data_IF_974790096925
#
_entry.id   IF_974790096925
#
_cell.length_a   1.000
_cell.length_b   1.000
_cell.length_c   1.000
_cell.angle_alpha   90.00
_cell.angle_beta   90.00
_cell.angle_gamma   90.00
#
_symmetry.space_group_name_H-M   'P 1'
#
loop_
_entity.id
_entity.type
_entity.pdbx_description
1 polymer ?
#
# COMPACT_ATOMS: atom_id res chain seq x y z
N UNK A 1 -23.04 -9.61 7.15
CA UNK A 1 -22.33 -8.09 7.37
C UNK A 1 -20.99 -7.65 6.36
N UNK A 2 -20.66 -7.31 5.77
CA UNK A 2 -19.68 -7.11 4.57
C UNK A 2 -18.61 -6.54 4.92
N UNK A 3 -18.21 -8.15 4.84
CA UNK A 3 -16.22 -7.62 5.45
C UNK A 3 -15.09 -6.36 4.98
N UNK A 4 -14.58 -5.86 5.63
CA UNK A 4 -14.01 -4.16 4.77
C UNK A 4 -12.35 -4.36 5.01
N UNK A 5 -11.76 -4.34 3.94
CA UNK A 5 -10.45 -4.70 4.23
C UNK A 5 -9.57 -3.63 3.28
N UNK A 6 -8.78 -2.95 4.43
CA UNK A 6 -8.39 -1.65 4.41
C UNK A 6 -6.50 -2.09 3.36
N UNK A 7 -6.34 -1.58 2.17
CA UNK A 7 -4.88 -1.70 1.64
C UNK A 7 -3.84 -0.66 1.21
N UNK A 8 -3.64 -0.18 2.34
CA UNK A 8 -2.36 0.70 1.59
C UNK A 8 -1.67 0.92 0.67
N UNK A 9 -1.56 1.65 -0.49
CA UNK A 9 -0.79 0.82 -1.57
C UNK A 9 -0.42 2.42 -2.51
N UNK A 10 0.95 1.97 -2.64
CA UNK A 10 1.86 2.95 -2.91
C UNK A 10 2.22 2.38 -4.57
N UNK A 11 2.08 1.42 -5.13
CA UNK A 11 2.23 0.94 -6.33
C UNK A 11 3.83 0.53 -5.99
N UNK A 12 4.56 -0.12 -5.11
CA UNK A 12 5.34 -0.98 -4.71
C UNK A 12 5.25 -1.91 -4.73
N UNK A 13 6.24 -3.08 -5.17
CA UNK A 13 5.70 -4.58 -5.15
C UNK A 13 5.64 -5.38 -3.90
N UNK A 14 6.04 -4.53 -2.77
CA UNK A 14 5.22 -5.30 -1.83
C UNK A 14 4.07 -4.69 -1.66
N UNK A 15 3.42 -3.63 -2.05
CA UNK A 15 2.03 -3.31 -1.71
C UNK A 15 0.84 -3.88 -3.37
N UNK A 16 1.98 -4.07 -4.23
CA UNK A 16 1.27 -5.24 -4.97
C UNK A 16 1.09 -6.62 -4.91
N UNK A 17 2.13 -7.12 -3.70
CA UNK A 17 1.98 -8.02 -3.06
C UNK A 17 0.58 -8.93 -2.02
N UNK A 18 0.49 -6.96 -1.31
CA UNK A 18 -0.29 -7.23 -0.45
C UNK A 18 -1.86 -7.10 -0.93
N UNK A 19 -1.82 -6.24 -2.13
CA UNK A 19 -2.93 -6.41 -2.72
C UNK A 19 -3.41 -7.76 -3.33
N UNK A 20 -2.95 -8.61 -4.15
CA UNK A 20 -3.05 -10.15 -4.09
C UNK A 20 -3.94 -11.12 -3.29
N UNK A 21 -2.75 -10.44 -1.76
CA UNK A 21 -3.43 -11.08 -0.66
C UNK A 21 -5.11 -10.71 -0.59
N UNK A 22 -4.91 -9.60 -0.03
CA UNK A 22 -6.44 -8.89 0.01
C UNK A 22 -7.64 -9.73 -0.96
N UNK A 23 -6.87 -9.50 -2.43
CA UNK A 23 -7.86 -9.64 -3.40
C UNK A 23 -8.46 -11.61 -2.86
N UNK A 24 -7.11 -12.03 -2.81
CA UNK A 24 -7.75 -13.91 -2.39
C UNK A 24 -8.62 -14.05 -0.93
N UNK A 25 -8.29 -13.18 -0.20
CA UNK A 25 -8.90 -12.60 0.96
C UNK A 25 -10.44 -12.44 0.41
N UNK A 26 -10.73 -11.18 -0.06
CA UNK A 26 -11.65 -11.02 -0.33
C UNK A 26 -12.89 -11.66 -1.00
N UNK A 27 -12.19 -12.58 -1.62
CA UNK A 27 -12.83 -13.43 -2.52
C UNK A 27 -13.60 -14.57 -1.63
N UNK A 28 -12.98 -14.75 -0.95
CA UNK A 28 -12.68 -16.22 0.22
C UNK A 28 -14.07 -15.45 1.27
N UNK A 29 -13.89 -14.12 1.58
CA UNK A 29 -14.83 -13.51 3.00
C UNK A 29 -16.11 -13.00 2.01
N UNK A 30 -15.88 -12.62 0.65
CA UNK A 30 -17.04 -11.91 0.24
C UNK A 30 -17.28 -9.94 1.10
N UNK A 31 -15.53 -9.73 1.07
CA UNK A 31 -15.05 -8.61 1.56
C UNK A 31 -15.08 -7.63 0.06
N UNK A 32 -15.25 -6.19 0.92
CA UNK A 32 -15.03 -5.10 0.05
C UNK A 32 -13.52 -4.93 0.14
N UNK A 33 -12.64 -4.32 -0.41
CA UNK A 33 -11.33 -3.57 -0.63
C UNK A 33 -11.64 -2.28 -0.75
N UNK A 34 -11.30 -1.42 -0.10
CA UNK A 34 -10.48 -0.14 -0.37
C UNK A 34 -9.05 0.24 -0.15
N UNK A 35 -8.89 0.85 -1.78
CA UNK A 35 -7.12 0.88 -1.63
C UNK A 35 -6.95 2.61 -1.22
N UNK A 36 -5.64 2.56 -0.59
CA UNK A 36 -5.82 4.01 0.40
C UNK A 36 -4.34 4.25 -0.39
N UNK A 37 -4.36 5.01 -0.81
CA UNK A 37 -2.59 6.08 -1.46
C UNK A 37 -2.64 7.60 -0.31
N UNK A 38 -1.44 7.79 0.10
CA UNK A 38 -1.46 8.62 0.86
C UNK A 38 -0.17 10.01 0.17
N UNK A 39 -0.04 10.85 -0.26
CA UNK A 39 0.21 11.87 -0.97
C UNK A 39 1.30 12.64 0.41
N UNK A 40 2.67 11.95 0.64
CA UNK A 40 3.46 12.77 1.45
C UNK A 40 4.74 13.51 0.94
N UNK A 41 4.18 14.71 0.78
CA UNK A 41 5.29 15.94 1.01
C UNK A 41 6.85 15.23 0.92
N UNK A 42 7.07 14.88 1.88
CA UNK A 42 8.44 14.45 2.46
C UNK A 42 8.79 13.45 1.60
N UNK A 43 8.44 12.79 0.63
CA UNK A 43 8.33 11.99 0.07
C UNK A 43 8.84 12.11 -1.22
N UNK A 44 8.32 13.20 -1.71
CA UNK A 44 8.83 13.65 -3.80
C UNK A 44 9.18 14.90 -3.08
N UNK A 45 9.84 15.42 -1.74
CA UNK A 45 10.41 16.83 -1.64
C UNK A 45 12.20 16.45 -2.18
N UNK A 46 12.07 16.31 -2.41
CA UNK A 46 14.14 16.15 -3.37
C UNK A 46 14.62 17.93 -3.14
N UNK A 47 15.09 18.32 -2.43
CA UNK A 47 15.24 19.73 -2.25
C UNK A 47 14.04 20.87 -2.33
N UNK A 48 14.60 22.23 -1.70
CA UNK A 48 13.75 23.28 -1.73
C UNK A 48 12.89 23.34 -2.24
N UNK A 49 11.56 22.75 -2.62
CA UNK A 49 10.30 23.09 -3.47
C UNK A 49 9.86 24.38 -2.67
N UNK A 50 9.81 25.74 -3.26
CA UNK A 50 9.10 26.73 -2.16
C UNK A 50 7.41 25.79 -2.49
N UNK A 51 6.73 26.38 -1.21
CA UNK A 51 5.22 26.04 -1.14
C UNK A 51 4.46 26.29 -2.24
N UNK A 52 4.51 27.19 -2.78
CA UNK A 52 3.58 27.89 -4.03
C UNK A 52 3.74 26.77 -5.29
N UNK A 53 5.18 26.66 -5.47
CA UNK A 53 5.59 25.49 -6.50
C UNK A 53 4.75 24.43 -6.49
N UNK A 54 4.94 23.66 -5.14
CA UNK A 54 4.08 22.29 -4.67
C UNK A 54 2.94 22.40 -4.55
N UNK A 55 2.39 23.58 -4.58
CA UNK A 55 0.74 23.35 -4.60
C UNK A 55 0.23 23.59 -6.12
N UNK A 56 1.05 24.86 -6.87
CA UNK A 56 0.38 25.25 -8.53
C UNK A 56 0.61 23.64 -8.82
N UNK A 57 2.12 22.78 -9.46
CA UNK A 57 2.53 22.37 -10.51
C UNK A 57 3.00 20.65 -9.82
N UNK A 58 3.44 20.61 -8.58
CA UNK A 58 3.69 19.11 -8.24
C UNK A 58 2.30 18.35 -7.59
N UNK A 59 1.65 18.59 -6.51
CA UNK A 59 0.60 18.06 -6.14
C UNK A 59 -0.39 18.20 -6.73
N UNK A 60 -1.23 18.57 -7.76
CA UNK A 60 -1.96 18.18 -8.74
C UNK A 60 -1.73 17.24 -9.58
N UNK A 61 -0.03 16.91 -10.14
CA UNK A 61 0.55 16.15 -11.12
C UNK A 61 0.79 14.65 -10.22
N UNK A 62 1.31 14.72 -8.14
CA UNK A 62 0.95 13.33 -8.05
C UNK A 62 -0.02 13.29 -7.72
N UNK A 63 -1.58 13.69 -7.28
CA UNK A 63 -2.63 13.31 -7.28
C UNK A 63 -3.19 12.71 -8.19
N UNK A 64 -2.84 13.16 -9.48
CA UNK A 64 -3.63 12.65 -10.84
C UNK A 64 -2.57 10.98 -11.23
N UNK A 65 -1.42 11.45 -10.98
CA UNK A 65 -0.52 9.98 -10.94
C UNK A 65 -1.22 9.17 -10.06
N UNK A 66 -1.94 9.03 -8.76
CA UNK A 66 -1.53 8.55 -7.50
C UNK A 66 -3.20 8.00 -8.04
N UNK A 67 -3.97 8.99 -8.60
CA UNK A 67 -5.64 8.53 -9.02
C UNK A 67 -5.44 7.65 -9.97
N UNK A 68 -4.55 7.32 -11.45
CA UNK A 68 -4.59 6.98 -12.16
C UNK A 68 -4.31 5.42 -11.66
N UNK A 69 -2.85 5.40 -10.69
CA UNK A 69 -2.76 4.08 -10.29
C UNK A 69 -3.35 3.59 -9.13
N UNK A 70 -4.27 4.41 -8.63
CA UNK A 70 -5.40 3.14 -7.78
C UNK A 70 -6.28 2.99 -8.85
N UNK A 71 -6.89 3.87 -9.67
CA UNK A 71 -7.66 3.11 -10.69
C UNK A 71 -7.34 1.42 -11.37
N UNK A 72 -6.28 1.93 -11.43
CA UNK A 72 -5.77 0.34 -12.36
C UNK A 72 -6.08 -0.28 -11.53
N UNK A 73 -5.63 -0.05 -10.09
CA UNK A 73 -5.35 -1.36 -9.14
C UNK A 73 -7.13 -1.69 -8.97
N UNK A 74 -8.20 -0.82 -8.66
CA UNK A 74 -9.25 -1.15 -8.68
C UNK A 74 -9.71 -1.88 -9.31
N UNK A 75 -10.00 -1.44 -10.74
CA UNK A 75 -10.57 -2.42 -11.98
C UNK A 75 -10.02 -3.61 -11.79
N UNK A 76 -8.69 -4.29 -11.75
CA UNK A 76 -7.99 -5.35 -11.49
C UNK A 76 -9.42 -5.74 -10.42
N UNK A 77 -9.02 -5.75 -9.07
CA UNK A 77 -9.85 -5.98 -8.51
C UNK A 77 -11.78 -6.04 -8.94
N UNK A 78 -11.89 -5.19 -9.18
CA UNK A 78 -13.57 -5.22 -9.75
C UNK A 78 -13.62 -6.31 -10.71
N UNK A 79 -12.81 -5.97 -12.13
CA UNK A 79 -12.72 -7.47 -13.38
C UNK A 79 -12.47 -8.58 -12.42
N UNK A 80 -12.36 -9.11 -11.06
CA UNK A 80 -12.09 -10.17 -10.15
C UNK A 80 -13.61 -10.35 -9.55
N UNK A 81 -14.42 -10.00 -9.77
CA UNK A 81 -15.62 -9.78 -8.76
C UNK A 81 -15.85 -9.19 -7.64
N UNK A 82 -14.46 -7.83 -7.06
CA UNK A 82 -15.05 -7.89 -5.82
C UNK A 82 -15.43 -6.66 -5.73
N UNK A 83 -15.78 -5.94 -4.80
CA UNK A 83 -16.20 -4.74 -4.45
C UNK A 83 -15.27 -3.69 -4.11
N UNK A 84 -14.59 -2.84 -4.51
CA UNK A 84 -13.64 -1.60 -4.62
C UNK A 84 -13.51 -0.71 -4.98
N UNK A 85 -13.24 0.20 -4.07
CA UNK A 85 -13.19 1.56 -4.06
C UNK A 85 -11.82 2.13 -3.48
N UNK A 86 -11.21 3.71 -4.02
CA UNK A 86 -10.14 4.23 -3.82
C UNK A 86 -10.13 4.91 -3.12
N UNK A 87 -9.03 5.34 -2.16
CA UNK A 87 -9.25 6.57 -1.28
C UNK A 87 -7.63 7.52 -0.84
N UNK A 88 -7.66 8.17 -1.83
CA UNK A 88 -6.63 9.18 -1.98
C UNK A 88 -6.70 10.36 -0.83
N UNK A 89 -5.57 10.52 -0.31
CA UNK A 89 -5.40 11.72 1.31
C UNK A 89 -3.78 12.19 0.90
N UNK A 90 -4.16 13.40 1.09
CA UNK A 90 -2.77 14.36 1.27
C UNK A 90 -2.27 14.72 2.82
N UNK A 91 -1.25 14.20 3.31
CA UNK A 91 -0.47 14.11 4.75
C UNK A 91 0.09 15.71 4.55
N UNK A 92 -0.29 16.64 5.66
CA UNK A 92 -0.29 17.89 5.64
C UNK A 92 0.61 17.90 6.92
N UNK A 93 0.86 17.35 7.72
CA UNK A 93 1.79 17.09 9.09
C UNK A 93 1.29 15.83 10.06
N UNK A 94 0.42 15.42 9.47
CA UNK A 94 0.30 13.73 10.58
C UNK A 94 1.44 12.51 9.86
N UNK A 95 1.74 11.86 10.95
CA UNK A 95 2.32 10.76 10.58
C UNK A 95 1.57 9.52 9.89
N UNK A 96 2.33 8.72 8.28
CA UNK A 96 1.30 8.21 7.85
C UNK A 96 0.52 7.01 8.18
N UNK A 97 1.08 6.23 9.34
CA UNK A 97 0.63 5.17 10.27
C UNK A 97 -0.90 5.92 10.84
N UNK A 98 -0.90 6.69 10.96
CA UNK A 98 -1.92 7.85 12.01
C UNK A 98 -3.08 7.42 10.71
N UNK A 99 -3.06 8.55 9.62
CA UNK A 99 -3.80 8.33 8.66
C UNK A 99 -4.38 6.56 8.35
N UNK A 100 -3.35 6.25 7.87
CA UNK A 100 -3.87 4.67 7.88
C UNK A 100 -4.93 4.00 9.06
N UNK A 101 -4.91 4.38 10.22
CA UNK A 101 -5.60 3.84 11.25
C UNK A 101 -6.75 4.81 11.02
N UNK A 102 -6.52 6.02 10.95
CA UNK A 102 -8.04 7.06 11.18
C UNK A 102 -9.08 6.68 10.06
N UNK A 103 -8.33 6.15 8.85
CA UNK A 103 -9.18 5.64 7.83
C UNK A 103 -9.56 4.33 8.04
N UNK A 104 -8.83 3.38 8.67
CA UNK A 104 -9.52 2.25 9.24
C UNK A 104 -10.57 2.48 9.93
N UNK A 105 -10.67 2.98 11.07
CA UNK A 105 -11.91 3.39 12.24
C UNK A 105 -12.53 3.69 11.54
N UNK A 106 -12.49 4.97 10.66
CA UNK A 106 -13.79 5.70 9.90
C UNK A 106 -14.37 4.81 8.88
N UNK A 107 -13.92 4.36 8.02
CA UNK A 107 -14.68 3.31 7.12
C UNK A 107 -14.87 1.96 7.78
N UNK A 108 -14.58 1.51 8.45
CA UNK A 108 -14.93 0.32 9.84
C UNK A 108 -14.47 -0.49 8.85
N UNK A 109 -13.09 -0.68 8.61
CA UNK A 109 -12.32 -1.47 8.25
C UNK A 109 -11.88 -2.65 9.38
N UNK A 110 -12.24 -4.17 9.25
CA UNK A 110 -11.94 -5.34 9.84
C UNK A 110 -10.67 -5.96 9.72
N UNK A 111 -9.94 -5.44 8.51
CA UNK A 111 -8.45 -6.12 8.63
C UNK A 111 -7.58 -4.91 7.54
N UNK A 112 -6.48 -4.46 8.33
CA UNK A 112 -5.64 -4.11 7.20
C UNK A 112 -4.35 -4.81 6.52
N UNK A 113 -4.67 -4.31 5.40
CA UNK A 113 -3.17 -5.87 4.37
C UNK A 113 -2.33 -4.69 3.97
N UNK A 114 -1.36 -4.43 4.41
CA UNK A 114 0.17 -3.95 3.78
C UNK A 114 1.29 -4.81 3.39
N UNK A 115 1.90 -3.76 2.95
CA UNK A 115 3.52 -4.40 2.32
C UNK A 115 4.53 -3.74 3.31
N UNK A 116 5.14 -5.17 3.64
CA UNK A 116 6.02 -4.42 5.16
C UNK A 116 7.19 -4.05 4.36
N UNK A 117 7.40 -3.33 3.28
CA UNK A 117 8.06 -2.29 2.44
C UNK A 117 7.61 -1.33 1.76
N UNK A 118 7.55 -0.41 1.68
CA UNK A 118 7.00 1.23 0.35
C UNK A 118 8.13 1.20 -0.23
N UNK A 119 8.18 2.62 -1.22
CA UNK A 119 9.16 2.94 -1.63
C UNK A 119 10.30 3.42 -1.13
N UNK A 120 10.64 3.58 -0.62
CA UNK A 120 11.39 3.97 0.61
C UNK A 120 12.64 2.75 1.24
N UNK A 121 11.73 1.67 1.29
CA UNK A 121 12.50 0.49 1.75
C UNK A 121 13.68 -0.17 0.74
N UNK A 122 14.84 -0.15 0.95
CA UNK A 122 16.33 -0.09 0.22
C UNK A 122 16.85 -1.90 0.61
N UNK A 123 16.22 -2.36 2.08
CA UNK A 123 16.85 -3.57 2.76
C UNK A 123 15.47 -4.64 2.81
N UNK A 124 16.34 -5.36 2.26
CA UNK A 124 14.76 -6.74 1.94
C UNK A 124 14.63 -7.45 3.75
N UNK A 125 15.27 -7.15 4.87
CA UNK A 125 15.52 -7.81 6.02
C UNK A 125 14.33 -6.91 6.91
N UNK A 126 14.18 -5.12 6.67
CA UNK A 126 14.11 -4.64 8.04
C UNK A 126 12.03 -4.57 7.55
N UNK A 127 11.78 -4.51 8.59
CA UNK A 127 10.18 -3.73 8.38
C UNK A 127 10.05 -2.44 8.41
N UNK A 128 9.14 -1.59 7.15
CA UNK A 128 9.51 -0.17 7.23
C UNK A 128 8.86 0.33 8.38
N UNK A 129 9.09 2.07 8.68
CA UNK A 129 8.33 2.37 10.16
C UNK A 129 7.19 2.65 9.67
N UNK A 130 6.58 2.90 8.73
CA UNK A 130 5.01 3.20 8.68
C UNK A 130 4.06 1.47 9.16
N UNK A 131 4.81 0.41 8.53
CA UNK A 131 4.36 -0.75 8.50
C UNK A 131 4.74 -1.31 9.71
N UNK A 132 5.95 -0.87 10.52
CA UNK A 132 5.61 -1.19 12.13
C UNK A 132 4.40 -0.36 12.90
N UNK A 133 4.64 0.92 12.95
CA UNK A 133 3.89 1.55 13.56
C UNK A 133 2.63 1.34 13.32
N UNK A 134 1.77 0.88 11.93
CA UNK A 134 0.82 0.41 11.79
C UNK A 134 0.36 -0.75 12.86
N UNK A 135 1.30 -1.86 12.74
CA UNK A 135 1.18 -3.21 13.18
C UNK A 135 1.38 -2.93 14.97
N UNK A 136 1.38 -2.08 15.51
CA UNK A 136 2.24 -1.98 17.13
C UNK A 136 0.39 -0.79 17.36
N UNK A 137 -0.10 -0.19 16.94
CA UNK A 137 -1.14 0.71 16.59
C UNK A 137 -2.35 0.52 16.44
N UNK A 138 -2.21 0.05 15.68
CA UNK A 138 -3.72 -0.67 14.45
C UNK A 138 -5.43 -1.36 15.98
N UNK A 139 -6.12 -0.81 15.99
CA UNK A 139 -7.33 -1.16 16.52
C UNK A 139 -7.92 -2.57 16.03
N UNK A 140 -7.56 -2.68 14.44
CA UNK A 140 -7.61 -3.90 13.80
C UNK A 140 -6.93 -5.07 13.51
N UNK A 141 -7.22 -6.27 13.22
CA UNK A 141 -5.86 -6.98 12.63
C UNK A 141 -5.14 -6.51 11.51
N UNK A 142 -3.97 -6.77 11.37
CA UNK A 142 -3.30 -6.19 10.43
C UNK A 142 -2.33 -7.47 9.88
N UNK A 143 -2.33 -7.87 8.72
CA UNK A 143 -2.17 -8.78 7.74
C UNK A 143 -0.55 -7.94 7.13
N UNK A 144 0.62 -7.97 7.51
CA UNK A 144 1.91 -8.00 7.00
C UNK A 144 2.33 -8.73 5.39
N UNK A 145 2.54 -8.13 4.55
CA UNK A 145 2.63 -9.22 3.41
C UNK A 145 4.17 -8.56 2.86
N UNK A 146 5.11 -10.13 2.95
CA UNK A 146 6.37 -9.62 2.02
C UNK A 146 6.28 -10.37 1.01
N UNK A 147 7.44 -10.03 0.26
CA UNK A 147 7.68 -10.62 -1.42
C UNK A 147 8.32 -11.95 -1.08
N UNK A 148 7.76 -12.87 -1.80
CA UNK A 148 8.48 -14.21 -2.21
C UNK A 148 10.06 -13.62 -1.77
N UNK A 149 10.73 -15.16 -1.14
CA UNK A 149 12.30 -15.32 -1.00
C UNK A 149 12.37 -15.87 -2.75
N UNK A 150 13.13 -14.99 -3.47
CA UNK A 150 13.95 -15.48 -4.51
C UNK A 150 14.44 -17.13 -4.00
N UNK A 151 13.93 -17.66 -5.31
CA UNK A 151 14.12 -18.88 -5.76
C UNK A 151 15.38 -19.37 -5.48
N UNK A 152 15.88 -19.92 -4.62
CA UNK A 152 17.97 -19.91 -4.44
C UNK A 152 18.25 -20.43 -6.25
N UNK A 153 19.19 -19.77 -7.16
CA UNK A 153 19.25 -20.05 -8.26
C UNK A 153 20.23 -21.80 -8.12
N UNK A 154 19.63 -22.83 -8.81
CA UNK A 154 19.32 -23.89 -9.19
C UNK A 154 21.07 -23.65 -9.69
N UNK A 155 22.27 -23.66 -8.85
CA UNK A 155 23.56 -24.29 -9.02
C UNK A 155 23.47 -25.18 -9.75
N UNK A 156 23.39 -25.66 -11.16
CA UNK A 156 23.80 -27.00 -11.41
C UNK A 156 25.09 -27.35 -10.85
N UNK A 157 25.18 -28.69 -10.73
CA UNK A 157 26.42 -29.01 -10.31
C UNK A 157 27.07 -29.45 -12.09
N UNK A 158 28.35 -28.82 -12.06
CA UNK A 158 29.11 -28.94 -13.34
C UNK A 158 28.98 -30.90 -13.27
N UNK A 159 29.01 -30.89 -14.63
CA UNK A 159 29.29 -32.12 -15.44
C UNK A 159 31.11 -32.50 -15.24
N UNK A 160 31.03 -33.03 -14.74
CA UNK A 160 32.80 -34.36 -14.82
C UNK A 160 33.21 -34.00 -15.51
N UNK A 161 34.28 -33.42 -16.41
CA UNK A 161 35.08 -34.04 -17.84
C UNK A 161 35.54 -35.18 -18.23
#
# INVERSE_FOLDING_TARGET
MCEKILVPFDGSPTSEQALKEAAGLALKLGAQVRLLHIIDPLTHAVGFVRPEVYQSDFLPAAMKGAETMLRKACDQLTAQGIQAEIRLLENLDAQVATLVIDEARQWGARLIVLGTQGRRGLARMFLGSDAEQIARTSPVPVLLVRLPAAAPANTQPGAPA
#
